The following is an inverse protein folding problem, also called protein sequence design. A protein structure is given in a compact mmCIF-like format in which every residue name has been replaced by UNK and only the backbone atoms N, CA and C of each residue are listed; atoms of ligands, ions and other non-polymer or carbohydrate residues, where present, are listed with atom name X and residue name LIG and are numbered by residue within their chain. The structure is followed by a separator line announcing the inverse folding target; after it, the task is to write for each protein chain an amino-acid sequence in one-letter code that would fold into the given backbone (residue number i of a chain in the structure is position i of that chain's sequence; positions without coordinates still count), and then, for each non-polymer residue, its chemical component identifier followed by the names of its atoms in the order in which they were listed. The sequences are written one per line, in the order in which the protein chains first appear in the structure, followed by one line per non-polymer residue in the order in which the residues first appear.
data_IF_310117065098
#
_entry.id   IF_310117065098
#
_cell.length_a   1.000
_cell.length_b   1.000
_cell.length_c   1.000
_cell.angle_alpha   90.00
_cell.angle_beta   90.00
_cell.angle_gamma   90.00
#
_symmetry.space_group_name_H-M   'P 1'
#
loop_
_entity.id
_entity.type
_entity.pdbx_description
1 polymer ?
#
# COMPACT_ATOMS: atom_id res chain seq x y z
N UNK A 1 16.55 -34.49 -0.99
CA UNK A 1 15.74 -33.23 -0.41
C UNK A 1 16.54 -32.42 -0.71
N UNK A 2 17.90 -32.07 -1.18
CA UNK A 2 18.30 -30.76 -1.01
C UNK A 2 18.17 -29.88 -1.83
N UNK A 3 17.85 -29.99 -3.19
CA UNK A 3 18.52 -29.25 -4.58
C UNK A 3 17.07 -28.27 -4.84
N UNK A 4 15.98 -28.37 -4.09
CA UNK A 4 15.32 -27.07 -4.35
C UNK A 4 15.49 -26.04 -4.01
N UNK A 5 15.19 -26.44 -2.24
CA UNK A 5 15.90 -25.61 -1.16
C UNK A 5 16.97 -24.54 -1.70
N UNK A 6 18.35 -25.36 -2.20
CA UNK A 6 19.91 -25.01 -2.63
C UNK A 6 19.80 -24.03 -3.81
N UNK A 7 18.59 -24.07 -4.47
CA UNK A 7 18.64 -23.32 -6.05
C UNK A 7 17.45 -22.20 -5.37
N UNK A 8 16.57 -22.36 -4.44
CA UNK A 8 15.59 -20.88 -4.42
C UNK A 8 16.60 -20.36 -3.76
N UNK A 9 17.46 -21.00 -3.00
CA UNK A 9 18.60 -19.43 -1.61
C UNK A 9 19.22 -18.83 -2.69
N UNK A 10 20.18 -19.38 -3.25
CA UNK A 10 20.59 -18.94 -4.43
C UNK A 10 19.72 -17.49 -5.19
N UNK A 11 18.58 -18.00 -5.61
CA UNK A 11 17.58 -17.32 -6.02
C UNK A 11 17.71 -16.11 -5.50
N UNK A 12 16.81 -16.43 -4.00
CA UNK A 12 16.94 -15.34 -3.32
C UNK A 12 17.48 -14.22 -2.90
N UNK A 13 19.24 -14.84 -2.89
CA UNK A 13 20.18 -14.38 -2.69
C UNK A 13 20.48 -13.20 -3.57
N UNK A 14 20.83 -13.48 -5.13
CA UNK A 14 20.60 -12.31 -6.22
C UNK A 14 19.48 -11.86 -6.16
N UNK A 15 18.06 -11.81 -6.12
CA UNK A 15 17.43 -11.02 -5.79
C UNK A 15 17.09 -10.51 -5.09
N UNK A 16 17.67 -10.46 -3.65
CA UNK A 16 17.81 -9.56 -2.48
C UNK A 16 18.95 -8.32 -2.88
N UNK A 17 19.93 -8.26 -4.00
CA UNK A 17 21.09 -7.54 -4.60
C UNK A 17 19.93 -6.81 -5.69
N UNK A 18 19.73 -6.99 -6.12
CA UNK A 18 18.84 -6.36 -7.40
C UNK A 18 17.03 -5.71 -6.77
N UNK A 19 16.71 -5.97 -5.81
CA UNK A 19 15.61 -5.11 -5.29
C UNK A 19 15.31 -4.23 -4.47
N UNK A 20 14.45 -3.56 -3.70
CA UNK A 20 14.71 -2.55 -2.68
C UNK A 20 14.62 -3.83 -1.46
N UNK A 21 15.19 -3.41 -0.19
CA UNK A 21 15.40 -4.09 1.11
C UNK A 21 13.34 -4.46 1.19
N UNK A 22 13.01 -3.46 1.09
CA UNK A 22 11.46 -3.48 2.02
C UNK A 22 10.54 -4.28 0.86
N UNK A 23 10.28 -4.25 -0.53
CA UNK A 23 10.16 -5.52 -1.31
C UNK A 23 10.87 -6.52 -1.10
N UNK A 24 11.97 -6.96 -1.18
CA UNK A 24 12.26 -8.29 -0.49
C UNK A 24 11.96 -9.15 0.31
N UNK A 25 11.59 -8.41 1.99
CA UNK A 25 11.14 -8.46 3.12
C UNK A 25 9.70 -8.94 2.69
N UNK A 26 8.51 -8.16 1.98
CA UNK A 26 7.40 -8.00 2.17
C UNK A 26 6.97 -9.13 1.38
N UNK A 27 7.73 -9.15 0.08
CA UNK A 27 7.35 -10.52 -1.05
C UNK A 27 7.74 -11.73 -0.85
N UNK A 28 9.65 -11.40 -0.51
CA UNK A 28 9.83 -12.89 -0.57
C UNK A 28 10.47 -13.58 0.26
N UNK A 29 10.58 -13.02 1.30
CA UNK A 29 10.63 -13.53 2.61
C UNK A 29 9.60 -14.55 3.29
N UNK A 30 8.04 -14.07 3.16
CA UNK A 30 7.23 -15.50 3.06
C UNK A 30 7.14 -16.76 2.29
N UNK A 31 8.34 -16.61 1.42
CA UNK A 31 7.78 -17.41 0.08
C UNK A 31 9.30 -19.08 0.55
N UNK A 32 8.61 -19.90 0.26
CA UNK A 32 9.74 -21.34 -0.18
C UNK A 32 9.42 -21.88 -0.78
N UNK A 33 10.28 -23.19 -1.74
CA UNK A 33 9.91 -24.24 -3.18
C UNK A 33 9.52 -25.13 -2.02
N UNK A 34 8.03 -25.39 -2.83
CA UNK A 34 7.42 -26.48 -2.44
C UNK A 34 7.83 -27.77 -3.28
N UNK A 35 7.91 -28.03 -4.66
CA UNK A 35 8.19 -28.96 -5.40
C UNK A 35 9.65 -27.84 -6.53
N UNK A 36 9.59 -28.87 -7.13
CA UNK A 36 10.91 -29.03 -8.34
C UNK A 36 10.87 -30.18 -9.23
N UNK A 37 10.12 -30.31 -10.48
CA UNK A 37 9.77 -31.46 -11.43
C UNK A 37 9.90 -30.80 -12.42
N UNK A 38 10.72 -31.67 -13.42
CA UNK A 38 10.98 -32.15 -15.09
C UNK A 38 10.80 -30.29 -15.64
N UNK A 39 12.11 -29.01 -14.94
CA UNK A 39 12.16 -27.79 -15.19
C UNK A 39 11.36 -27.07 -14.53
N UNK A 40 10.13 -27.36 -13.87
CA UNK A 40 8.98 -26.51 -12.92
C UNK A 40 9.67 -26.35 -11.81
N UNK A 41 9.60 -25.32 -10.87
CA UNK A 41 9.60 -24.47 -9.12
C UNK A 41 8.30 -24.34 -9.42
N UNK A 42 7.71 -25.18 -7.97
CA UNK A 42 6.41 -24.38 -7.52
C UNK A 42 6.91 -24.00 -6.30
N UNK A 43 6.79 -22.58 -6.23
CA UNK A 43 6.76 -21.94 -4.67
C UNK A 43 5.38 -21.22 -3.52
N UNK A 44 5.84 -21.75 -2.70
CA UNK A 44 4.39 -21.72 -2.18
C UNK A 44 4.49 -20.20 -1.62
N UNK A 45 3.39 -19.46 -1.09
CA UNK A 45 3.36 -17.87 -1.08
C UNK A 45 1.94 -18.35 0.11
N UNK A 46 1.57 -16.78 1.00
CA UNK A 46 1.01 -16.83 1.93
C UNK A 46 -0.73 -16.80 1.46
N UNK A 47 -0.52 -16.09 0.12
CA UNK A 47 -2.56 -16.20 -0.06
C UNK A 47 -2.71 -16.10 -1.37
N UNK A 48 -3.34 -15.89 -2.00
CA UNK A 48 -3.99 -15.79 -3.66
C UNK A 48 -3.56 -14.09 -3.80
N UNK A 49 -3.07 -12.70 -3.48
CA UNK A 49 -2.73 -11.68 -3.62
C UNK A 49 -1.04 -11.90 -3.94
N UNK A 50 -0.38 -12.60 -2.91
CA UNK A 50 1.15 -12.73 -2.89
C UNK A 50 1.65 -13.63 -3.84
N UNK A 51 0.79 -14.63 -4.96
CA UNK A 51 0.92 -15.44 -5.74
C UNK A 51 0.73 -14.34 -6.97
N UNK A 52 -0.28 -13.54 -7.06
CA UNK A 52 -0.34 -13.02 -8.34
C UNK A 52 0.31 -11.78 -8.24
N UNK A 53 0.79 -11.27 -7.44
CA UNK A 53 1.73 -9.35 -7.40
C UNK A 53 3.29 -10.24 -7.73
N UNK A 54 3.80 -11.73 -7.33
CA UNK A 54 5.05 -12.41 -7.62
C UNK A 54 4.49 -12.56 -8.91
N UNK A 55 3.42 -12.98 -9.77
CA UNK A 55 3.46 -13.34 -11.09
C UNK A 55 3.65 -12.45 -12.34
N UNK A 56 2.71 -11.18 -11.74
CA UNK A 56 3.32 -10.40 -12.46
C UNK A 56 3.99 -9.10 -12.32
N UNK A 57 4.78 -8.87 -11.61
CA UNK A 57 5.68 -7.74 -11.19
C UNK A 57 7.19 -8.40 -11.04
N UNK A 58 7.29 -9.62 -10.63
CA UNK A 58 8.57 -10.55 -10.29
C UNK A 58 8.89 -11.81 -11.16
N UNK A 59 7.94 -12.45 -11.59
CA UNK A 59 8.21 -13.25 -12.80
C UNK A 59 9.11 -13.24 -13.65
N UNK A 60 9.14 -12.58 -14.12
CA UNK A 60 10.25 -12.50 -15.35
C UNK A 60 11.73 -12.22 -14.56
N UNK A 61 11.57 -11.38 -13.46
CA UNK A 61 13.22 -11.25 -13.05
C UNK A 61 13.49 -12.87 -12.18
N UNK A 62 12.29 -13.23 -11.77
CA UNK A 62 12.57 -14.63 -10.87
C UNK A 62 13.27 -15.63 -11.76
N UNK A 63 12.59 -15.70 -13.03
CA UNK A 63 12.76 -17.03 -14.44
C UNK A 63 14.08 -16.33 -14.81
N UNK A 64 14.11 -15.10 -15.28
CA UNK A 64 15.96 -14.87 -15.37
C UNK A 64 16.94 -15.23 -14.40
N UNK A 65 16.42 -14.89 -13.45
CA UNK A 65 17.70 -15.47 -11.95
C UNK A 65 17.88 -16.76 -11.78
N UNK A 66 16.87 -17.48 -12.41
CA UNK A 66 17.12 -18.68 -11.66
C UNK A 66 17.34 -19.17 -13.13
N UNK A 67 17.51 -18.78 -14.66
CA UNK A 67 17.72 -19.35 -15.56
C UNK A 67 19.62 -19.11 -15.24
N UNK A 68 19.97 -17.93 -14.73
CA UNK A 68 21.65 -17.32 -14.43
C UNK A 68 22.28 -18.57 -13.52
N UNK A 69 21.33 -19.60 -12.32
CA UNK A 69 21.80 -19.60 -10.99
C UNK A 69 21.85 -21.44 -11.94
N UNK A 70 20.97 -21.89 -12.59
CA UNK A 70 20.69 -23.04 -12.95
C UNK A 70 21.33 -23.62 -14.04
N UNK A 71 21.82 -22.85 -15.14
CA UNK A 71 22.13 -23.07 -16.59
C UNK A 71 20.93 -23.38 -17.69
N UNK A 72 20.01 -24.00 -16.96
CA UNK A 72 19.09 -24.20 -17.40
C UNK A 72 17.53 -23.58 -17.31
N UNK A 73 16.76 -23.69 -17.81
CA UNK A 73 15.48 -22.75 -18.01
C UNK A 73 14.22 -23.30 -17.41
N UNK A 74 14.22 -22.93 -16.18
CA UNK A 74 13.63 -23.47 -15.21
C UNK A 74 12.33 -22.13 -14.98
N UNK A 75 10.89 -22.50 -14.99
CA UNK A 75 9.84 -22.09 -15.09
C UNK A 75 9.51 -22.15 -13.24
N UNK A 76 8.97 -20.82 -13.40
CA UNK A 76 7.96 -20.65 -12.16
C UNK A 76 6.62 -20.50 -12.17
N UNK A 77 6.03 -21.93 -11.11
CA UNK A 77 4.66 -21.84 -10.38
C UNK A 77 4.36 -21.55 -8.88
N UNK A 78 3.23 -20.50 -8.56
CA UNK A 78 2.80 -20.46 -7.31
C UNK A 78 2.02 -21.37 -6.61
N UNK A 79 2.09 -21.69 -5.57
CA UNK A 79 0.82 -22.24 -4.79
C UNK A 79 0.17 -21.76 -2.83
N UNK A 80 -0.51 -21.73 -3.14
CA UNK A 80 -1.04 -21.09 -1.74
C UNK A 80 -0.50 -22.34 -0.63
N UNK A 81 -0.09 -22.11 0.24
CA UNK A 81 -0.01 -22.64 1.50
C UNK A 81 -1.42 -22.90 2.06
N UNK A 82 -1.78 -24.35 1.60
CA UNK A 82 -3.34 -24.23 2.35
C UNK A 82 -3.47 -24.85 3.52
N UNK A 83 -2.22 -25.48 4.24
CA UNK A 83 -1.74 -26.34 5.36
C UNK A 83 -2.03 -25.27 6.40
N UNK A 84 -1.36 -23.78 5.97
CA UNK A 84 -1.53 -22.76 7.25
C UNK A 84 -3.10 -22.10 7.52
N UNK A 85 -3.44 -21.77 6.52
CA UNK A 85 -5.03 -21.05 6.80
C UNK A 85 -5.69 -22.40 7.16
N UNK A 86 -5.60 -23.18 7.60
CA UNK A 86 -6.64 -24.07 8.44
C UNK A 86 -6.81 -23.69 9.79
N UNK A 87 -5.69 -23.00 10.45
CA UNK A 87 -5.78 -22.60 11.97
C UNK A 87 -6.16 -21.36 12.68
N UNK A 88 -6.17 -20.28 11.50
CA UNK A 88 -6.59 -18.81 12.00
C UNK A 88 -8.02 -18.91 10.97
N UNK A 89 -9.06 -19.47 10.85
CA UNK A 89 -10.43 -19.73 10.78
C UNK A 89 -10.81 -20.53 11.34
N UNK A 90 -10.80 -20.79 12.74
CA UNK A 90 -11.67 -21.82 13.64
C UNK A 90 -11.60 -21.63 14.93
N UNK A 91 -10.55 -20.08 15.42
CA UNK A 91 -11.09 -19.56 16.88
C UNK A 91 -12.57 -18.16 16.43
N UNK A 92 -13.01 -18.27 16.08
CA UNK A 92 -14.00 -17.15 15.87
C UNK A 92 -15.24 -18.11 16.01
N UNK A 93 -15.90 -19.48 15.75
CA UNK A 93 -17.47 -19.75 15.85
C UNK A 93 -17.13 -20.95 17.00
N UNK A 94 -17.61 -19.95 18.53
CA UNK A 94 -18.33 -21.44 19.13
C UNK A 94 -18.59 -20.23 20.67
N UNK A 95 -19.72 -19.48 20.62
CA UNK A 95 -20.29 -19.46 21.65
C UNK A 95 -21.41 -18.42 21.84
N UNK A 96 -22.25 -18.95 20.78
CA UNK A 96 -23.81 -18.11 20.71
C UNK A 96 -25.01 -19.17 21.67
N UNK A 97 -25.38 -18.61 22.78
CA UNK A 97 -26.54 -18.93 23.94
C UNK A 97 -26.96 -17.69 23.55
N UNK A 98 -28.31 -18.21 22.50
CA UNK A 98 -29.60 -16.96 22.35
C UNK A 98 -30.42 -16.46 24.17
N UNK A 99 -30.25 -15.72 24.07
CA UNK A 99 -31.65 -14.79 24.88
C UNK A 99 -31.88 -13.60 24.24
N UNK A 100 -33.12 -13.37 24.22
CA UNK A 100 -33.99 -12.25 23.33
C UNK A 100 -34.02 -10.87 24.10
N UNK A 101 -33.10 -9.93 23.06
CA UNK A 101 -33.71 -8.69 22.95
C UNK A 101 -33.37 -7.42 21.80
N UNK A 102 -34.61 -7.37 21.29
CA UNK A 102 -34.80 -6.29 20.21
C UNK A 102 -33.26 -5.39 19.73
N UNK A 103 -33.73 -4.65 18.44
CA UNK A 103 -32.68 -4.47 17.25
C UNK A 103 -31.70 -2.88 17.63
N UNK A 104 -31.11 -3.17 18.01
CA UNK A 104 -30.16 -2.16 17.55
C UNK A 104 -29.33 -2.19 16.31
N UNK A 105 -29.88 -1.23 15.67
CA UNK A 105 -28.61 -0.91 14.37
C UNK A 105 -27.59 -0.81 14.93
N UNK A 106 -26.55 -1.98 14.74
CA UNK A 106 -25.01 -1.20 14.32
C UNK A 106 -24.57 -0.93 13.10
N UNK A 107 -25.03 0.45 12.55
CA UNK A 107 -24.49 0.92 11.44
C UNK A 107 -22.58 0.63 11.37
N UNK A 108 -22.57 0.60 10.06
CA UNK A 108 -21.13 0.38 10.30
C UNK A 108 -20.25 1.64 11.12
N UNK A 109 -19.56 1.25 11.25
CA UNK A 109 -18.52 1.68 11.98
C UNK A 109 -17.55 1.98 11.58
N UNK A 110 -16.91 3.28 11.35
CA UNK A 110 -15.97 4.18 10.48
C UNK A 110 -14.86 3.41 11.13
N UNK A 111 -14.24 2.67 10.16
CA UNK A 111 -12.33 2.10 10.65
C UNK A 111 -11.55 3.26 11.07
N UNK A 112 -11.17 3.61 12.51
CA UNK A 112 -10.99 4.69 12.73
C UNK A 112 -8.89 5.01 12.29
N UNK A 113 -9.12 6.00 12.09
CA UNK A 113 -7.48 7.00 12.32
C UNK A 113 -5.99 6.05 12.34
N UNK A 114 -6.03 4.40 12.16
CA UNK A 114 -4.82 3.82 12.79
C UNK A 114 -4.80 3.13 12.00
N UNK A 115 -4.49 2.45 10.88
CA UNK A 115 -4.34 1.14 10.51
C UNK A 115 -3.56 0.94 9.48
N UNK A 116 -3.95 2.78 8.47
CA UNK A 116 -2.74 2.87 7.42
C UNK A 116 -1.50 3.94 7.67
N UNK A 117 -1.26 4.24 8.97
CA UNK A 117 -0.51 5.18 9.36
C UNK A 117 0.90 4.42 10.25
N UNK A 118 2.07 5.07 9.82
CA UNK A 118 2.98 4.36 10.74
C UNK A 118 3.39 4.99 11.74
N UNK A 119 3.29 4.67 13.01
CA UNK A 119 3.17 5.55 14.62
C UNK A 119 5.07 5.69 14.76
N UNK A 120 5.66 5.58 13.77
CA UNK A 120 7.37 5.80 14.00
C UNK A 120 7.82 7.61 13.74
N UNK A 121 6.62 7.65 12.45
CA UNK A 121 6.74 9.07 11.76
C UNK A 121 6.20 9.63 12.49
N UNK A 122 6.43 10.40 13.27
CA UNK A 122 5.66 11.92 13.71
C UNK A 122 6.86 13.10 13.79
N UNK A 123 6.47 14.28 13.71
CA UNK A 123 6.87 15.59 13.58
C UNK A 123 8.31 15.62 14.88
N UNK A 124 8.03 15.33 15.84
CA UNK A 124 9.02 15.13 16.54
C UNK A 124 10.48 15.06 16.10
N UNK A 125 10.04 13.21 15.19
CA UNK A 125 11.62 12.53 14.70
C UNK A 125 11.80 12.86 13.91
N UNK A 126 11.11 14.50 12.83
CA UNK A 126 11.51 14.51 11.93
C UNK A 126 12.75 15.85 12.18
N UNK A 127 13.57 15.78 11.78
CA UNK A 127 15.07 16.84 11.62
C UNK A 127 14.70 18.08 10.81
N UNK A 128 14.57 19.12 11.61
CA UNK A 128 14.20 20.34 10.67
C UNK A 128 15.58 21.02 11.05
N UNK A 129 15.69 21.41 9.68
CA UNK A 129 17.13 21.73 8.79
C UNK A 129 16.65 22.77 7.31
N UNK A 130 17.54 23.32 7.36
CA UNK A 130 17.31 24.66 6.10
C UNK A 130 16.71 24.40 4.68
N UNK A 131 16.72 23.29 4.58
CA UNK A 131 16.26 22.56 2.99
C UNK A 131 15.67 21.98 3.57
N UNK A 132 14.21 22.22 4.01
CA UNK A 132 12.87 21.21 4.75
C UNK A 132 12.18 22.17 5.87
N UNK A 133 12.95 22.90 6.34
CA UNK A 133 11.70 23.68 6.83
C UNK A 133 10.80 24.34 6.63
N UNK A 134 10.93 24.64 5.51
CA UNK A 134 9.58 24.90 4.69
C UNK A 134 8.57 23.77 4.25
N UNK A 135 8.75 23.08 3.91
CA UNK A 135 7.89 21.60 4.04
C UNK A 135 7.26 21.32 5.50
N UNK A 136 8.26 21.11 6.26
CA UNK A 136 8.00 21.25 7.83
C UNK A 136 6.53 22.02 8.06
N UNK A 137 6.72 23.14 8.26
CA UNK A 137 5.86 24.25 8.30
C UNK A 137 4.55 24.07 7.81
N UNK A 138 4.53 23.52 6.98
CA UNK A 138 3.80 23.68 5.41
C UNK A 138 2.80 22.66 6.00
N UNK A 139 3.50 21.78 6.13
CA UNK A 139 3.03 20.27 7.08
C UNK A 139 2.43 20.42 8.74
N UNK A 140 2.98 21.38 9.60
CA UNK A 140 2.68 21.81 10.32
C UNK A 140 1.56 22.14 10.68
N UNK A 141 1.45 23.61 9.09
CA UNK A 141 0.23 24.75 9.75
C UNK A 141 -0.98 23.51 8.61
N UNK A 142 -0.72 22.17 8.00
CA UNK A 142 -1.84 21.33 7.86
C UNK A 142 -2.35 20.60 8.74
N UNK A 143 -1.56 19.37 9.36
CA UNK A 143 -1.46 19.07 10.70
C UNK A 143 -3.21 19.75 11.93
N UNK A 144 -2.29 20.94 12.30
CA UNK A 144 -2.98 21.82 13.23
C UNK A 144 -4.40 22.55 12.77
N UNK A 145 -4.32 22.75 11.54
CA UNK A 145 -5.94 23.29 10.69
C UNK A 145 -6.01 22.98 9.49
N UNK A 146 -6.65 21.19 9.60
CA UNK A 146 -7.12 20.87 8.18
C UNK A 146 -7.77 20.98 7.48
N UNK A 147 -7.77 21.47 6.37
CA UNK A 147 -8.43 21.94 4.89
C UNK A 147 -8.45 23.21 4.86
N UNK A 148 -7.88 24.51 6.14
CA UNK A 148 -8.01 25.72 5.93
C UNK A 148 -6.62 26.36 5.73
N UNK A 149 -5.36 25.99 6.17
CA UNK A 149 -4.34 26.88 5.91
C UNK A 149 -3.98 26.54 4.30
N UNK A 150 -3.53 25.09 4.16
CA UNK A 150 -3.34 24.77 2.78
C UNK A 150 -4.16 23.50 2.26
N UNK A 151 -5.03 23.82 1.37
CA UNK A 151 -5.55 22.16 0.14
C UNK A 151 -5.60 22.62 -0.97
N UNK A 152 -5.23 21.97 -1.93
CA UNK A 152 -4.20 20.76 -1.27
C UNK A 152 -2.85 20.84 -0.76
N UNK A 153 -1.88 20.07 0.14
CA UNK A 153 -0.85 20.17 0.32
C UNK A 153 0.10 19.60 -0.46
N UNK A 154 1.01 20.15 -1.72
CA UNK A 154 1.74 19.27 -2.76
C UNK A 154 3.09 18.95 -2.12
N UNK A 155 4.05 18.50 -1.50
CA UNK A 155 5.30 17.82 -1.33
C UNK A 155 5.65 17.43 -2.53
N UNK A 156 6.82 17.44 -2.49
CA UNK A 156 7.93 17.49 -3.76
C UNK A 156 9.32 17.40 -3.66
N UNK A 157 10.36 16.23 -3.78
CA UNK A 157 11.26 16.39 -3.48
C UNK A 157 12.11 14.70 -4.24
N UNK A 158 13.43 15.14 -4.45
CA UNK A 158 13.83 13.61 -4.24
C UNK A 158 13.77 12.88 -3.66
N UNK A 159 13.62 11.14 -3.73
CA UNK A 159 14.09 10.20 -3.27
C UNK A 159 14.80 10.50 -1.94
N UNK A 160 14.08 9.85 -0.95
CA UNK A 160 14.90 9.57 0.73
C UNK A 160 14.86 11.57 1.13
N UNK A 161 14.08 12.40 0.75
CA UNK A 161 14.09 13.55 1.18
C UNK A 161 13.26 13.54 2.40
N UNK A 162 12.14 12.55 2.81
CA UNK A 162 11.33 12.44 4.38
C UNK A 162 9.65 13.16 3.44
N UNK A 163 9.56 12.73 2.65
CA UNK A 163 8.14 13.17 1.98
C UNK A 163 7.49 12.30 2.51
N UNK A 164 7.58 10.90 2.81
CA UNK A 164 6.88 9.86 3.21
C UNK A 164 6.40 10.05 4.76
N UNK A 165 7.40 10.18 5.50
CA UNK A 165 7.56 10.76 7.13
C UNK A 165 6.80 12.21 6.97
N UNK A 166 6.61 12.84 6.10
CA UNK A 166 6.09 14.30 6.91
C UNK A 166 4.38 14.06 6.30
N UNK A 167 4.20 13.12 5.22
CA UNK A 167 2.59 12.48 5.04
C UNK A 167 2.03 11.74 6.57
N UNK A 168 2.91 11.05 6.60
CA UNK A 168 2.34 10.27 8.14
C UNK A 168 2.50 10.91 9.42
N UNK A 169 3.60 11.94 9.41
CA UNK A 169 3.82 13.33 10.72
C UNK A 169 1.76 13.77 10.65
N UNK A 170 1.66 14.09 9.40
CA UNK A 170 0.31 14.99 9.41
C UNK A 170 -0.21 14.21 10.31
N UNK A 171 -0.75 12.86 9.12
CA UNK A 171 -2.04 12.10 9.41
C UNK A 171 -1.90 11.72 11.19
N UNK A 172 -0.68 11.56 11.76
CA UNK A 172 -0.64 10.79 12.96
C UNK A 172 -1.08 12.05 14.02
N UNK A 173 -0.20 13.41 13.63
CA UNK A 173 -1.03 14.35 14.42
C UNK A 173 -2.40 15.39 14.51
N UNK A 174 -3.03 14.50 12.86
CA UNK A 174 -4.35 15.01 12.91
C UNK A 174 -5.21 13.99 13.78
N UNK A 175 -4.46 12.64 14.00
CA UNK A 175 -5.21 11.50 14.60
C UNK A 175 -5.46 11.24 16.17
N UNK A 176 -4.22 12.28 16.14
CA UNK A 176 -3.99 12.80 17.77
C UNK A 176 -4.61 13.94 18.10
N UNK A 177 -5.31 14.75 17.69
CA UNK A 177 -5.80 15.77 17.86
C UNK A 177 -7.66 15.80 17.46
N UNK A 178 -7.70 14.89 16.67
CA UNK A 178 -9.42 14.50 16.42
C UNK A 178 -9.32 13.16 16.07
N UNK A 179 -9.03 11.99 16.85
CA UNK A 179 -9.96 10.85 17.25
C UNK A 179 -10.81 10.52 16.15
N UNK A 180 -11.83 10.81 15.87
CA UNK A 180 -12.78 10.84 15.00
C UNK A 180 -12.43 10.93 13.63
N UNK A 181 -11.63 11.70 13.05
CA UNK A 181 -11.50 11.76 11.75
C UNK A 181 -10.56 10.87 11.25
N UNK A 182 -11.22 10.32 9.62
CA UNK A 182 -11.48 9.58 9.04
C UNK A 182 -10.11 9.68 8.06
N UNK A 183 -8.88 9.62 8.90
CA UNK A 183 -8.05 9.84 7.87
C UNK A 183 -7.02 7.97 7.32
N UNK A 184 -6.40 8.44 5.74
CA UNK A 184 -6.06 7.73 5.20
C UNK A 184 -4.90 8.14 4.79
N UNK A 185 -3.57 7.07 4.90
CA UNK A 185 -2.88 6.90 4.11
C UNK A 185 -2.87 5.84 2.79
N UNK A 186 -2.14 6.15 1.62
CA UNK A 186 -1.92 5.02 0.42
C UNK A 186 -0.75 5.72 -0.08
N UNK A 187 -0.05 4.59 -1.11
CA UNK A 187 0.64 5.17 -2.02
C UNK A 187 -0.34 5.18 -3.41
N UNK A 188 0.10 5.86 -4.53
CA UNK A 188 -0.76 5.92 -5.51
C UNK A 188 -0.65 4.72 -6.51
N UNK A 189 0.07 3.86 -6.29
CA UNK A 189 0.04 2.57 -6.67
C UNK A 189 -1.05 1.51 -6.13
N UNK A 190 -0.72 1.45 -4.84
CA UNK A 190 -2.12 0.87 -4.19
C UNK A 190 -3.22 1.57 -4.43
N UNK A 191 -3.86 2.79 -4.74
CA UNK A 191 -4.47 3.35 -4.99
C UNK A 191 -5.28 2.48 -6.49
N UNK A 192 -3.93 2.22 -7.63
CA UNK A 192 -3.94 2.25 -8.74
C UNK A 192 -4.45 0.54 -8.73
N UNK A 193 -4.46 -0.15 -8.09
CA UNK A 193 -4.26 -1.50 -7.85
C UNK A 193 -5.62 -1.76 -6.89
N UNK A 194 -6.49 -1.09 -6.18
CA UNK A 194 -7.48 -1.07 -5.21
C UNK A 194 -8.49 -0.77 -6.43
N UNK A 195 -7.95 0.16 -7.50
CA UNK A 195 -9.14 0.39 -8.32
C UNK A 195 -9.86 -0.49 -9.56
N UNK A 196 -8.07 -0.80 -10.27
CA UNK A 196 -8.71 -2.60 -10.74
C UNK A 196 -9.27 -3.43 -10.38
N UNK A 197 -8.80 -3.63 -8.48
CA UNK A 197 -9.32 -4.58 -7.86
C UNK A 197 -11.10 -4.48 -8.27
N UNK A 198 -11.47 -3.29 -7.72
CA UNK A 198 -12.93 -2.85 -7.96
C UNK A 198 -13.30 -2.87 -9.00
N UNK A 199 -12.91 -2.52 -10.07
CA UNK A 199 -13.57 -2.89 -11.59
C UNK A 199 -13.93 -3.96 -11.61
N UNK A 200 -12.77 -5.03 -11.46
CA UNK A 200 -12.34 -6.17 -12.03
C UNK A 200 -13.49 -7.36 -11.74
N UNK A 201 -13.68 -6.59 -10.22
CA UNK A 201 -14.91 -7.70 -9.21
C UNK A 201 -16.11 -7.04 -9.22
N UNK A 202 -16.35 -6.22 -9.92
CA UNK A 202 -17.98 -4.99 -10.09
C UNK A 202 -18.36 -4.23 -8.63
N UNK A 203 -17.17 -3.95 -8.06
CA UNK A 203 -17.58 -3.35 -6.84
C UNK A 203 -16.64 -1.73 -6.46
N UNK A 204 -17.44 -1.07 -7.84
CA UNK A 204 -16.75 0.35 -7.56
C UNK A 204 -17.67 1.11 -6.64
N UNK A 205 -18.84 1.02 -6.19
CA UNK A 205 -19.26 1.35 -5.39
C UNK A 205 -18.49 1.45 -3.73
N UNK A 206 -17.97 0.22 -3.75
CA UNK A 206 -17.08 0.08 -2.55
C UNK A 206 -16.39 0.76 -2.72
N UNK A 207 -15.43 0.74 -3.54
CA UNK A 207 -13.93 1.79 -3.74
C UNK A 207 -15.04 3.46 -3.36
N UNK A 208 -15.48 3.75 -4.01
CA UNK A 208 -16.33 5.15 -3.88
C UNK A 208 -16.34 5.60 -2.03
N UNK A 209 -17.31 4.80 -1.54
CA UNK A 209 -17.61 4.28 -0.35
C UNK A 209 -16.43 5.19 0.72
N UNK A 210 -15.02 4.05 0.23
CA UNK A 210 -13.59 3.94 1.09
C UNK A 210 -13.31 5.09 1.04
N UNK A 211 -12.98 5.91 -0.14
CA UNK A 211 -11.91 6.96 -0.24
C UNK A 211 -13.00 8.10 -0.06
N UNK A 212 -14.52 8.50 -0.78
CA UNK A 212 -14.75 10.02 -0.40
C UNK A 212 -15.50 10.32 0.48
N UNK A 213 -15.98 9.51 1.69
CA UNK A 213 -16.55 10.01 3.28
C UNK A 213 -15.36 10.64 3.95
N UNK A 214 -14.06 10.39 3.54
CA UNK A 214 -12.90 10.58 4.40
C UNK A 214 -12.80 11.72 4.85
N UNK A 215 -12.01 12.51 5.80
CA UNK A 215 -11.46 13.86 6.41
C UNK A 215 -10.28 14.39 5.83
N UNK A 216 -9.16 13.23 5.66
CA UNK A 216 -8.06 13.13 5.35
C UNK A 216 -7.77 11.88 4.55
N UNK A 217 -7.04 12.52 3.12
CA UNK A 217 -6.90 11.79 2.09
C UNK A 217 -5.17 12.10 1.76
N UNK A 218 -4.12 11.04 2.29
CA UNK A 218 -2.80 11.28 2.12
C UNK A 218 -2.25 10.75 0.77
N UNK A 219 -2.14 11.03 0.01
CA UNK A 219 -1.47 10.45 -1.58
C UNK A 219 0.14 9.81 -1.33
N UNK A 220 0.75 9.20 -1.28
CA UNK A 220 2.36 9.45 -1.45
C UNK A 220 2.61 8.42 -3.03
N UNK A 221 3.69 9.38 -3.46
CA UNK A 221 4.91 9.20 -4.54
C UNK A 221 3.20 9.40 -6.22
N UNK A 222 2.46 10.34 -5.93
CA UNK A 222 2.08 10.60 -7.11
C UNK A 222 2.08 10.64 -8.41
N UNK A 223 3.31 10.50 -8.37
CA UNK A 223 4.13 9.95 -10.50
C UNK A 223 4.04 9.03 -10.85
N UNK A 224 3.32 7.69 -9.81
CA UNK A 224 3.61 6.17 -10.14
C UNK A 224 1.28 6.11 -11.00
N UNK A 225 0.72 7.55 -11.31
CA UNK A 225 -0.73 7.41 -11.88
C UNK A 225 0.10 8.07 -12.69
N UNK A 226 0.89 8.79 -13.43
CA UNK A 226 1.50 8.81 -14.71
C UNK A 226 1.32 7.89 -16.05
N UNK A 227 0.29 8.40 -16.71
CA UNK A 227 0.28 7.38 -17.91
C UNK A 227 -0.74 6.59 -17.53
N UNK A 228 -1.81 6.26 -16.43
CA UNK A 228 -2.60 5.29 -16.24
C UNK A 228 -3.90 6.56 -16.36
N UNK A 229 -4.43 6.36 -17.65
CA UNK A 229 -5.67 7.19 -17.69
C UNK A 229 -7.03 7.15 -17.20
N UNK A 230 -7.26 5.79 -16.79
CA UNK A 230 -8.46 5.58 -15.92
C UNK A 230 -8.46 5.61 -14.59
N UNK A 231 -6.70 5.66 -14.14
CA UNK A 231 -6.68 5.96 -12.27
C UNK A 231 -6.98 7.21 -12.29
N UNK A 232 -6.02 7.94 -12.98
CA UNK A 232 -6.24 9.40 -13.33
C UNK A 232 -7.75 10.23 -13.09
N UNK A 233 -7.93 9.38 -13.62
CA UNK A 233 -9.53 9.82 -13.69
C UNK A 233 -10.22 9.84 -12.40
N UNK A 234 -10.74 8.87 -12.11
CA UNK A 234 -11.25 8.24 -10.74
C UNK A 234 -10.32 8.99 -9.63
N UNK A 235 -9.03 9.19 -9.75
CA UNK A 235 -8.24 9.60 -8.94
C UNK A 235 -8.98 11.25 -8.68
N UNK A 236 -8.84 11.93 -9.45
CA UNK A 236 -8.85 13.21 -10.34
C UNK A 236 -10.91 13.10 -9.56
N UNK A 237 -11.58 12.48 -9.72
CA UNK A 237 -12.77 12.50 -9.13
C UNK A 237 -12.94 12.75 -7.66
N UNK A 238 -11.93 11.41 -7.37
CA UNK A 238 -11.90 11.71 -5.27
C UNK A 238 -11.42 13.06 -4.80
N UNK A 239 -10.32 13.35 -5.41
CA UNK A 239 -9.66 14.66 -5.15
C UNK A 239 -11.01 15.57 -5.47
N UNK A 240 -11.68 15.66 -6.36
CA UNK A 240 -12.67 16.78 -6.54
C UNK A 240 -13.88 17.07 -5.33
N UNK A 241 -14.10 15.52 -5.12
CA UNK A 241 -15.42 14.94 -4.11
C UNK A 241 -14.70 15.86 -2.65
N UNK A 242 -13.56 15.67 -2.46
CA UNK A 242 -13.07 15.39 -1.23
C UNK A 242 -12.91 17.38 -0.95
N UNK A 243 -12.02 17.43 -2.02
CA UNK A 243 -11.56 19.44 -2.45
C UNK A 243 -13.13 20.03 -1.93
N UNK A 244 -14.04 19.97 -2.72
CA UNK A 244 -15.41 20.64 -2.94
C UNK A 244 -15.88 20.01 -1.62
N UNK A 245 -16.17 19.40 -0.86
CA UNK A 245 -16.41 19.10 0.50
C UNK A 245 -15.72 19.79 1.88
N UNK A 246 -14.68 20.39 1.70
CA UNK A 246 -13.46 20.76 2.44
C UNK A 246 -12.79 20.30 3.41
N UNK A 247 -12.33 18.70 2.85
CA UNK A 247 -11.57 17.46 3.52
C UNK A 247 -10.07 17.91 3.18
N UNK A 248 -9.83 17.64 3.62
CA UNK A 248 -7.99 18.22 3.65
C UNK A 248 -7.67 16.63 2.25
N UNK A 249 -6.61 17.22 1.44
CA UNK A 249 -6.05 16.61 0.34
C UNK A 249 -4.37 16.87 0.48
N UNK A 250 -3.32 15.84 0.92
CA UNK A 250 -2.30 16.27 0.89
C UNK A 250 -1.28 14.86 -0.13
N UNK A 251 -0.83 15.93 -0.90
CA UNK A 251 -0.19 14.61 -2.36
C UNK A 251 1.77 15.08 -1.74
N UNK A 252 2.10 13.74 -2.32
CA UNK A 252 3.46 13.78 -2.50
C UNK A 252 3.77 13.32 -3.87
N UNK A 253 4.88 14.07 -3.84
CA UNK A 253 5.82 13.45 -5.69
C UNK A 253 7.27 13.44 -5.24
N UNK A 254 8.00 12.75 -6.45
CA UNK A 254 9.39 12.83 -6.63
C UNK A 254 9.59 14.13 -7.51
N UNK A 255 8.74 14.31 -8.20
CA UNK A 255 8.71 15.31 -9.45
C UNK A 255 8.03 16.74 -9.00
N UNK A 256 8.50 17.65 -10.02
CA UNK A 256 7.34 18.58 -9.86
C UNK A 256 6.07 18.82 -10.45
N UNK A 257 5.02 19.11 -10.18
CA UNK A 257 3.75 19.00 -10.84
C UNK A 257 4.11 18.84 -12.48
N UNK A 258 4.58 20.28 -13.26
CA UNK A 258 4.81 20.07 -14.49
C UNK A 258 5.66 19.51 -15.28
N UNK A 259 6.52 18.57 -14.59
CA UNK A 259 7.46 17.49 -14.57
C UNK A 259 7.01 15.87 -15.06
N UNK A 260 5.37 15.95 -14.07
CA UNK A 260 4.53 14.94 -14.63
C UNK A 260 4.14 14.65 -16.03
N UNK A 261 4.83 13.84 -16.95
CA UNK A 261 4.11 13.63 -18.34
C UNK A 261 3.19 13.09 -18.09
N UNK A 262 2.27 13.61 -18.63
CA UNK A 262 0.78 12.70 -18.66
C UNK A 262 -0.11 12.77 -17.38
N UNK A 263 0.01 13.99 -16.66
CA UNK A 263 -1.14 14.14 -15.66
C UNK A 263 -1.67 15.83 -16.50
N UNK A 264 -3.21 15.69 -16.43
CA UNK A 264 -3.90 16.93 -17.04
C UNK A 264 -4.42 16.77 -15.83
#
# INVERSE_FOLDING_TARGET
MEAKEAIWKKCLEKIEESILPDSYATWFSPTYPRNLDNGLITIAVPNQFYRECLIENYRELIENTLKTVSDETILVDFCIDSEKNALMDQQNQSTVFVEKSQPVERGLQPEACTKTLNPKYNFSNFIVGSSNQFAHAAALAVANNPAMAYNPLFIYGAVGLGKTHLLHAIGNSICQNKPDSRVRYISAESFTVDLIESIKKDKMPYFRKRYRPLDVLLIDDIQFIAGKERTQEEFFYTFNTLYESHKQVVISSDRYPKDIQKME
#
